data_IF_739352775996
#
_entry.id   IF_739352775996
#
_cell.length_a   1.000
_cell.length_b   1.000
_cell.length_c   1.000
_cell.angle_alpha   90.00
_cell.angle_beta   90.00
_cell.angle_gamma   90.00
#
_symmetry.space_group_name_H-M   'P 1'
#
loop_
_entity.id
_entity.type
_entity.pdbx_description
1 polymer ?
#
# COMPACT_ATOMS: atom_id res chain seq x y z
N UNK A 1 11.39 -20.38 -7.07
CA UNK A 1 10.44 -19.68 -5.84
C UNK A 1 9.96 -18.32 -6.04
N UNK A 2 9.30 -18.06 -5.37
CA UNK A 2 8.49 -16.61 -5.50
C UNK A 2 8.99 -15.56 -4.52
N UNK A 3 9.58 -14.48 -5.13
CA UNK A 3 10.32 -13.24 -3.98
C UNK A 3 9.69 -13.31 -3.34
N UNK A 4 8.16 -13.27 -2.77
CA UNK A 4 7.67 -13.35 -1.80
C UNK A 4 7.83 -14.18 -0.97
N UNK A 5 7.99 -15.17 -1.18
CA UNK A 5 8.02 -16.48 0.22
C UNK A 5 9.37 -16.72 0.50
N UNK A 6 10.32 -16.45 -0.10
CA UNK A 6 11.39 -15.90 0.74
C UNK A 6 11.42 -14.48 1.33
N UNK A 7 10.99 -13.56 0.29
CA UNK A 7 11.20 -12.43 1.73
C UNK A 7 10.01 -13.06 3.12
N UNK A 8 9.02 -13.69 3.25
CA UNK A 8 8.13 -14.09 4.55
C UNK A 8 9.34 -14.84 5.34
N UNK A 9 10.05 -15.88 4.52
CA UNK A 9 10.82 -16.90 5.09
C UNK A 9 11.91 -16.02 6.03
N UNK A 10 12.24 -15.12 5.38
CA UNK A 10 13.73 -14.21 5.70
C UNK A 10 13.01 -13.03 7.27
N UNK A 11 11.91 -13.08 7.48
CA UNK A 11 11.19 -11.96 8.21
C UNK A 11 10.76 -13.03 9.52
N UNK A 12 10.50 -14.27 8.77
CA UNK A 12 9.77 -15.26 10.11
C UNK A 12 10.32 -15.26 11.14
N UNK A 13 11.66 -15.28 11.62
CA UNK A 13 11.85 -15.29 13.16
C UNK A 13 11.40 -13.79 13.69
N UNK A 14 11.50 -13.04 12.78
CA UNK A 14 10.97 -11.23 13.33
C UNK A 14 9.50 -11.55 13.96
N UNK A 15 8.85 -12.10 12.85
CA UNK A 15 7.41 -11.71 12.71
C UNK A 15 6.78 -12.80 14.42
N UNK A 16 7.45 -13.95 14.60
CA UNK A 16 7.58 -15.04 15.06
C UNK A 16 7.88 -14.63 16.53
N UNK A 17 9.06 -13.21 16.95
CA UNK A 17 9.42 -12.77 18.27
C UNK A 17 8.37 -11.95 18.36
N UNK A 18 7.86 -11.07 17.15
CA UNK A 18 6.46 -10.13 17.61
C UNK A 18 5.76 -10.57 17.98
N UNK A 19 4.94 -11.75 17.46
CA UNK A 19 3.77 -12.22 17.94
C UNK A 19 3.91 -12.99 19.46
N UNK A 20 4.87 -13.44 19.51
CA UNK A 20 5.12 -14.06 21.56
C UNK A 20 5.55 -12.66 22.33
N UNK A 21 6.13 -11.57 21.85
CA UNK A 21 6.47 -10.68 22.44
C UNK A 21 6.44 -9.17 22.84
N UNK A 22 5.47 -8.99 24.22
CA UNK A 22 5.23 -7.57 24.32
C UNK A 22 5.91 -6.78 24.47
N UNK A 23 7.38 -6.86 24.49
CA UNK A 23 8.31 -5.40 24.18
C UNK A 23 8.58 -5.39 22.79
N UNK A 24 8.70 -6.44 21.81
CA UNK A 24 8.79 -6.00 20.61
C UNK A 24 8.46 -5.03 19.68
N UNK A 25 9.35 -4.79 19.10
CA UNK A 25 8.64 -3.51 17.97
C UNK A 25 9.39 -4.28 16.81
N UNK A 26 8.81 -4.49 16.02
CA UNK A 26 8.76 -4.82 14.76
C UNK A 26 8.37 -3.80 13.54
N UNK A 27 10.12 -3.33 13.05
CA UNK A 27 9.26 -2.04 11.37
C UNK A 27 9.63 -2.99 10.04
N UNK A 28 8.82 -3.32 9.35
CA UNK A 28 8.48 -3.68 7.96
C UNK A 28 8.49 -3.11 6.74
N UNK A 29 9.39 -2.19 6.54
CA UNK A 29 9.28 -1.07 4.39
C UNK A 29 8.39 -2.49 3.72
N UNK A 30 7.18 -2.33 3.10
CA UNK A 30 6.71 -2.54 1.70
C UNK A 30 6.40 -4.08 2.30
N UNK A 31 5.81 -4.47 3.55
CA UNK A 31 5.76 -5.96 3.79
C UNK A 31 4.61 -6.74 2.95
N UNK A 32 4.12 -6.19 1.94
CA UNK A 32 3.40 -6.98 0.46
C UNK A 32 4.04 -7.00 -0.83
N UNK A 33 5.24 -6.53 -0.93
CA UNK A 33 5.65 -6.65 -2.03
C UNK A 33 6.09 -8.12 -2.04
N UNK A 34 6.04 -8.61 -3.22
CA UNK A 34 5.70 -10.31 -3.88
C UNK A 34 5.47 -11.18 -2.83
N UNK A 35 4.11 -10.60 -1.62
CA UNK A 35 3.90 -11.52 -1.34
C UNK A 35 2.62 -11.67 -1.47
N UNK A 36 1.89 -12.77 -1.50
CA UNK A 36 0.62 -13.39 -2.22
C UNK A 36 -0.33 -12.64 -1.11
N UNK A 37 -1.51 -11.68 -1.94
CA UNK A 37 -2.67 -10.99 -0.75
C UNK A 37 -3.25 -11.93 0.27
N UNK A 38 -3.47 -13.52 -0.21
CA UNK A 38 -4.43 -13.85 1.02
C UNK A 38 -3.12 -14.39 2.36
N UNK A 39 -2.24 -14.13 1.57
CA UNK A 39 -0.89 -14.76 2.49
C UNK A 39 -0.73 -13.55 3.72
N UNK A 40 -0.50 -12.21 3.24
CA UNK A 40 -0.45 -11.26 4.31
C UNK A 40 -1.51 -11.36 4.66
N UNK A 41 -2.72 -11.44 4.52
CA UNK A 41 -3.84 -11.02 5.14
C UNK A 41 -4.34 -12.17 5.90
N UNK A 42 -3.82 -13.30 5.98
CA UNK A 42 -3.74 -14.26 7.11
C UNK A 42 -2.72 -13.70 8.37
N UNK A 43 -1.55 -13.51 7.92
CA UNK A 43 -0.52 -13.06 8.35
C UNK A 43 -0.76 -11.74 9.55
N UNK A 44 -1.43 -10.82 8.98
CA UNK A 44 -1.85 -9.59 9.37
C UNK A 44 -3.47 -9.87 10.58
N UNK A 45 -4.11 -10.57 9.98
CA UNK A 45 -5.06 -11.15 10.70
C UNK A 45 -4.30 -11.87 12.19
N UNK A 46 -3.66 -12.72 12.46
CA UNK A 46 -3.13 -13.77 12.81
C UNK A 46 -2.42 -12.69 14.20
N UNK A 47 -1.95 -11.72 13.66
CA UNK A 47 -0.88 -10.78 14.29
C UNK A 47 -1.89 -9.50 15.21
N UNK A 48 -2.50 -8.95 14.66
CA UNK A 48 -4.01 -8.60 14.94
C UNK A 48 -4.75 -8.86 16.22
N UNK A 49 -5.14 -10.41 15.87
CA UNK A 49 -5.78 -10.92 17.01
C UNK A 49 -5.25 -11.45 18.34
N UNK A 50 -3.90 -11.94 17.76
CA UNK A 50 -3.52 -12.31 18.77
C UNK A 50 -1.86 -12.36 19.47
N UNK A 51 -1.44 -11.07 18.43
CA UNK A 51 -0.20 -10.81 18.82
C UNK A 51 -0.26 -10.10 19.48
N UNK A 52 1.03 -10.10 20.57
CA UNK A 52 1.25 -9.40 21.96
C UNK A 52 2.43 -8.20 21.67
N UNK A 53 3.84 -8.28 20.60
CA UNK A 53 4.59 -7.10 20.33
C UNK A 53 3.53 -6.47 19.25
N UNK A 54 4.35 -5.57 18.51
CA UNK A 54 3.90 -4.30 17.82
C UNK A 54 4.93 -4.35 16.65
N UNK A 55 3.93 -4.61 15.05
CA UNK A 55 4.14 -4.69 14.01
C UNK A 55 3.79 -3.24 13.48
N UNK A 56 4.80 -2.50 12.63
CA UNK A 56 4.30 -1.25 12.18
C UNK A 56 4.82 -1.31 10.48
N UNK A 57 4.76 -1.25 9.40
CA UNK A 57 4.68 -1.90 8.39
C UNK A 57 4.08 -0.60 7.35
N UNK A 58 4.56 -0.83 6.18
CA UNK A 58 4.23 0.08 4.93
C UNK A 58 4.13 -1.01 3.94
N UNK A 59 2.75 -0.70 3.34
CA UNK A 59 1.86 -1.36 2.21
C UNK A 59 1.68 -0.34 1.18
N UNK A 60 1.31 -0.98 -0.38
CA UNK A 60 0.85 -0.62 -1.00
C UNK A 60 -0.66 -0.90 -1.54
N UNK A 61 -0.90 -2.39 -1.14
CA UNK A 61 -1.84 -3.02 -1.71
C UNK A 61 -2.75 -2.98 -0.45
N UNK A 62 -4.45 -3.04 -1.00
CA UNK A 62 -5.21 -2.51 0.07
C UNK A 62 -6.11 -3.90 0.80
N UNK A 63 -4.95 -4.68 0.83
CA UNK A 63 -5.76 -6.01 2.00
C UNK A 63 -5.07 -5.58 3.57
N UNK A 64 -4.37 -4.84 3.80
CA UNK A 64 -4.77 -3.85 5.43
C UNK A 64 -5.65 -3.58 5.97
N UNK A 65 -6.62 -2.53 4.38
CA UNK A 65 -7.68 -2.21 4.78
C UNK A 65 -8.87 -2.94 4.93
N UNK A 66 -8.74 -4.28 4.41
CA UNK A 66 -9.68 -5.69 5.25
C UNK A 66 -9.90 -5.88 5.97
N UNK A 67 -8.80 -6.12 6.80
CA UNK A 67 -8.11 -7.25 7.98
C UNK A 67 -7.82 -6.34 8.76
N UNK A 68 -7.57 -5.26 9.04
CA UNK A 68 -6.84 -3.76 9.98
C UNK A 68 -8.24 -3.19 10.46
N UNK A 69 -8.39 -2.81 11.90
CA UNK A 69 -9.32 -1.40 12.44
C UNK A 69 -8.46 -0.70 11.61
N UNK A 70 -9.30 0.81 10.89
CA UNK A 70 -8.96 1.96 11.12
C UNK A 70 -8.06 2.73 11.37
N UNK A 71 -8.45 2.88 12.88
CA UNK A 71 -7.48 3.10 14.29
C UNK A 71 -5.71 2.97 13.63
N UNK A 72 -5.29 1.61 13.47
CA UNK A 72 -4.39 1.24 12.78
C UNK A 72 -3.81 1.74 11.77
N UNK A 73 -4.46 2.28 11.00
CA UNK A 73 -4.07 2.56 9.63
C UNK A 73 -3.54 4.26 9.44
N UNK A 74 -2.97 4.40 8.53
CA UNK A 74 -2.38 5.69 8.24
C UNK A 74 -2.00 6.01 6.92
N UNK A 75 -2.87 7.20 6.29
CA UNK A 75 -2.56 7.21 4.89
C UNK A 75 -1.44 8.03 4.25
N UNK A 76 -0.27 8.25 3.94
CA UNK A 76 0.16 8.84 3.50
C UNK A 76 0.08 9.85 1.74
N UNK A 77 0.49 10.60 1.97
CA UNK A 77 0.47 11.92 1.03
C UNK A 77 1.16 12.61 0.20
N UNK A 78 1.60 12.90 -0.65
CA UNK A 78 2.40 13.74 -1.58
C UNK A 78 2.61 15.10 -0.64
N UNK A 79 1.76 15.67 -0.11
CA UNK A 79 1.83 17.49 0.70
C UNK A 79 2.94 17.23 1.77
N UNK A 80 3.93 17.87 1.75
CA UNK A 80 4.83 18.22 2.41
C UNK A 80 4.52 18.74 4.00
N UNK A 81 3.09 19.38 3.72
CA UNK A 81 2.95 20.01 5.07
C UNK A 81 1.74 19.14 5.77
N UNK A 82 1.15 18.09 5.08
CA UNK A 82 -0.03 17.16 5.85
C UNK A 82 0.58 16.03 5.69
N UNK A 83 1.61 14.98 5.28
CA UNK A 83 2.09 13.91 4.90
C UNK A 83 1.55 13.05 5.52
N UNK A 84 0.60 12.73 6.71
CA UNK A 84 -0.08 12.15 7.54
C UNK A 84 -1.22 11.52 7.57
N UNK A 85 -2.28 11.16 6.64
CA UNK A 85 -3.93 11.00 7.13
C UNK A 85 -4.53 9.53 7.71
N UNK A 86 -5.57 10.57 8.39
CA UNK A 86 -6.49 9.20 9.25
C UNK A 86 -7.72 9.45 8.69
N UNK A 87 -8.44 8.31 8.20
CA UNK A 87 -9.91 8.57 7.84
C UNK A 87 -10.36 8.59 9.33
N UNK A 88 -11.52 9.45 9.98
CA UNK A 88 -12.30 9.56 10.36
C UNK A 88 -13.82 8.85 10.18
N UNK A 89 -13.83 7.92 10.97
CA UNK A 89 -15.60 6.90 10.41
C UNK A 89 -16.38 7.38 10.87
N UNK A 90 -17.56 8.08 10.29
CA UNK A 90 -18.65 8.10 11.10
C UNK A 90 -19.67 7.09 10.94
N UNK A 91 -19.24 5.76 10.54
CA UNK A 91 -20.74 4.60 10.87
C UNK A 91 -20.12 3.59 10.20
N UNK A 92 -20.56 2.91 11.52
CA UNK A 92 -19.97 1.20 11.84
C UNK A 92 -19.84 0.32 10.13
N UNK A 93 -20.52 0.69 9.16
CA UNK A 93 -21.24 0.15 7.91
C UNK A 93 -20.02 0.45 6.96
N UNK A 94 -19.51 1.57 6.92
CA UNK A 94 -18.13 1.50 5.80
C UNK A 94 -16.92 0.81 4.88
N UNK A 95 -16.91 -0.25 4.59
CA UNK A 95 -15.39 -0.76 4.43
C UNK A 95 -14.70 0.23 3.93
N UNK A 96 -13.37 -0.06 4.87
CA UNK A 96 -12.19 1.54 4.94
C UNK A 96 -11.88 1.34 3.12
N UNK A 97 -11.72 -0.19 2.49
CA UNK A 97 -11.36 0.19 0.94
C UNK A 97 -12.15 1.06 -0.02
N UNK A 98 -13.75 1.12 0.49
CA UNK A 98 -14.38 2.04 -0.02
C UNK A 98 -14.22 2.59 0.10
N UNK A 99 -14.55 3.43 1.32
CA UNK A 99 -13.54 5.01 1.39
C UNK A 99 -12.35 5.70 0.88
N UNK A 100 -11.52 4.64 0.74
CA UNK A 100 -10.18 4.79 0.16
C UNK A 100 -10.54 5.43 -1.46
N UNK A 101 -11.30 4.68 -1.97
CA UNK A 101 -11.68 4.68 -3.44
C UNK A 101 -12.65 5.87 -3.65
N UNK A 102 -12.94 5.99 -2.81
CA UNK A 102 -14.14 7.48 -2.66
C UNK A 102 -13.14 8.54 -2.61
N UNK A 103 -12.23 8.50 -1.52
CA UNK A 103 -11.36 9.14 -1.66
C UNK A 103 -10.39 9.92 -2.89
N UNK A 104 -10.25 8.82 -3.54
CA UNK A 104 -9.64 8.90 -4.71
C UNK A 104 -10.17 9.66 -6.16
N UNK A 105 -11.45 9.13 -5.87
CA UNK A 105 -12.61 9.34 -6.73
C UNK A 105 -12.63 10.73 -6.78
N UNK A 106 -12.77 11.57 -5.50
CA UNK A 106 -13.77 12.67 -5.22
C UNK A 106 -12.53 13.90 -5.97
N UNK A 107 -12.75 14.55 -6.06
CA UNK A 107 -12.09 15.99 -6.81
C UNK A 107 -12.22 17.10 -5.81
N UNK A 108 -11.85 16.87 -4.47
CA UNK A 108 -12.39 18.07 -3.68
C UNK A 108 -12.22 17.52 -2.51
N UNK A 109 -10.79 16.90 -1.72
CA UNK A 109 -10.17 16.93 -0.68
C UNK A 109 -9.25 17.81 -0.23
N UNK A 110 -9.31 18.30 0.61
CA UNK A 110 -8.12 18.84 0.95
C UNK A 110 -6.63 18.60 0.50
N UNK A 111 -6.59 17.11 0.70
CA UNK A 111 -4.96 16.10 0.29
C UNK A 111 -5.42 15.33 -0.71
N UNK A 112 -5.19 15.25 -1.57
CA UNK A 112 -4.51 13.98 -2.92
C UNK A 112 -3.91 12.66 -1.97
N UNK A 113 -4.48 11.62 -2.20
CA UNK A 113 -4.22 10.47 -1.61
C UNK A 113 -3.64 9.73 -2.96
N UNK A 114 -3.81 10.24 -4.35
CA UNK A 114 -3.40 9.20 -5.43
C UNK A 114 -2.50 10.16 -6.10
N UNK A 115 -2.45 9.47 -7.36
CA UNK A 115 -1.04 10.48 -8.09
C UNK A 115 -2.13 11.21 -8.83
N UNK A 116 -1.20 12.78 -9.16
CA UNK A 116 -1.73 13.58 -10.13
C UNK A 116 -1.81 13.30 -11.72
N UNK A 117 -1.13 12.65 -11.83
CA UNK A 117 -1.23 11.82 -13.25
C UNK A 117 -2.52 11.20 -13.65
N UNK A 118 -2.85 11.77 -14.69
CA UNK A 118 -4.22 11.38 -15.59
C UNK A 118 -4.00 10.24 -16.55
N UNK A 119 -4.69 9.57 -16.85
CA UNK A 119 -5.25 8.44 -17.77
C UNK A 119 -4.47 9.29 -19.46
N UNK A 120 -4.86 10.71 -19.42
CA UNK A 120 -4.76 11.43 -20.76
C UNK A 120 -3.14 11.52 -20.87
N UNK A 121 -2.51 12.22 -19.31
CA UNK A 121 -1.11 12.47 -19.81
C UNK A 121 -0.45 11.24 -19.62
N UNK A 122 -0.40 10.04 -19.69
CA UNK A 122 0.09 8.48 -19.70
C UNK A 122 -0.07 8.98 -21.38
N UNK A 123 -1.43 8.30 -21.94
CA UNK A 123 -1.74 8.58 -23.26
C UNK A 123 -0.52 9.66 -23.92
N UNK A 124 -0.82 10.78 -23.94
CA UNK A 124 -0.10 11.56 -24.06
C UNK A 124 1.10 11.30 -24.64
N UNK A 125 2.19 11.05 -23.09
CA UNK A 125 3.62 10.35 -23.02
C UNK A 125 3.90 9.10 -24.17
N UNK A 126 2.91 8.57 -24.25
CA UNK A 126 3.34 6.79 -24.67
C UNK A 126 2.82 7.13 -26.50
N UNK A 127 2.04 8.49 -26.77
CA UNK A 127 1.61 8.88 -28.19
C UNK A 127 3.41 9.27 -29.05
N UNK A 128 3.95 10.21 -28.12
CA UNK A 128 4.93 11.33 -27.98
C UNK A 128 6.20 9.93 -28.33
N UNK A 129 6.46 8.82 -27.30
CA UNK A 129 7.61 8.48 -27.40
C UNK A 129 7.68 7.61 -28.64
N UNK A 130 6.48 6.75 -28.62
CA UNK A 130 6.10 6.07 -30.11
C UNK A 130 6.45 6.83 -31.10
N UNK A 131 5.70 8.23 -31.61
CA UNK A 131 6.84 8.53 -32.51
C UNK A 131 7.56 9.00 -33.03
N UNK A 132 8.74 9.43 -31.57
CA UNK A 132 10.38 9.57 -31.23
C UNK A 132 11.08 8.18 -31.45
N UNK A 133 10.76 7.15 -31.75
CA UNK A 133 11.12 6.19 -31.59
C UNK A 133 11.06 5.48 -33.03
N UNK A 134 9.56 6.05 -33.58
CA UNK A 134 9.90 5.93 -35.31
C UNK A 134 10.32 6.79 -36.09
N UNK A 135 10.75 8.18 -35.79
CA UNK A 135 11.82 8.72 -36.35
C UNK A 135 12.88 7.94 -36.46
N UNK A 136 13.33 7.60 -35.20
CA UNK A 136 14.86 6.86 -35.21
C UNK A 136 15.00 5.94 -35.58
N UNK A 137 13.93 4.56 -35.76
CA UNK A 137 14.34 4.01 -36.55
C UNK A 137 14.17 3.88 -38.30
N UNK A 138 13.32 5.31 -38.93
CA UNK A 138 13.81 5.78 -39.99
C UNK A 138 14.77 6.20 -40.50
N UNK A 139 15.65 6.62 -39.36
CA UNK A 139 17.02 7.46 -39.96
C UNK A 139 18.48 6.81 -39.66
N UNK A 140 18.57 5.36 -39.01
CA UNK A 140 19.29 4.13 -38.79
C UNK A 140 18.88 3.47 -39.94
N UNK A 141 17.75 3.30 -40.41
CA UNK A 141 17.65 2.39 -41.92
C UNK A 141 18.13 2.60 -43.52
#
# INVERSE_FOLDING_TARGET
ESSGIKKIFNISVALIYAYGNPNCWLVVDELDSGVFEDLLGKILQAINESGKGQLLFTAHNLVPLERLSYKSIIFTTSNPDNRYVRFHRTSNTSNLRSLYYRALALNGQKEKLGSSISVEDIEQVFYEAYWSLSELKQKVA
#
